data_IF_539745365023
#
_entry.id   IF_539745365023
#
_cell.length_a   1.000
_cell.length_b   1.000
_cell.length_c   1.000
_cell.angle_alpha   90.00
_cell.angle_beta   90.00
_cell.angle_gamma   90.00
#
_symmetry.space_group_name_H-M   'P 1'
#
loop_
_entity.id
_entity.type
_entity.pdbx_description
1 polymer ?
#
# COMPACT_ATOMS: atom_id res chain seq x y z
N UNK A 1 -7.19 14.34 33.85
CA UNK A 1 -7.43 13.94 32.07
C UNK A 1 -7.62 13.56 31.72
N UNK A 2 -9.05 13.76 31.00
CA UNK A 2 -9.99 12.62 30.65
C UNK A 2 -9.12 11.76 29.50
N UNK A 3 -9.35 10.76 29.34
CA UNK A 3 -8.32 9.71 27.91
C UNK A 3 -9.78 9.89 27.49
N UNK A 4 -9.21 11.11 25.86
CA UNK A 4 -9.77 11.08 24.86
C UNK A 4 -8.79 10.13 24.23
N UNK A 5 -9.98 8.71 24.04
CA UNK A 5 -10.00 7.64 22.87
C UNK A 5 -9.78 8.11 21.60
N UNK A 6 -8.29 7.26 21.25
CA UNK A 6 -8.09 7.56 19.46
C UNK A 6 -9.02 7.48 19.19
N UNK A 7 -9.85 8.04 17.96
CA UNK A 7 -10.23 8.12 16.68
C UNK A 7 -10.07 6.58 16.19
N UNK A 8 -11.12 5.64 15.90
CA UNK A 8 -10.87 4.63 15.19
C UNK A 8 -11.13 5.19 13.63
N UNK A 9 -10.13 4.32 12.20
CA UNK A 9 -10.23 4.92 11.11
C UNK A 9 -9.97 3.38 10.53
N UNK A 10 -11.30 3.07 9.68
CA UNK A 10 -11.17 2.02 8.86
C UNK A 10 -10.34 2.98 7.29
N UNK A 11 -9.64 1.67 6.77
CA UNK A 11 -8.50 1.56 5.55
C UNK A 11 -9.28 0.64 5.08
N UNK A 12 -9.36 0.84 3.69
CA UNK A 12 -9.47 0.21 2.75
C UNK A 12 -8.62 0.16 1.71
N UNK A 13 -7.92 -1.50 1.74
CA UNK A 13 -6.77 -1.88 1.04
C UNK A 13 -5.61 -1.46 1.60
N UNK A 14 -4.55 -2.10 1.39
CA UNK A 14 -2.95 -2.12 1.47
C UNK A 14 -2.18 -1.81 0.45
N UNK A 15 -2.24 -1.35 -0.30
CA UNK A 15 -1.95 -0.91 -1.53
C UNK A 15 -0.73 0.24 -1.24
N UNK A 16 -0.46 0.94 -2.59
CA UNK A 16 0.02 2.36 -2.63
C UNK A 16 -0.57 3.10 -1.79
N UNK A 17 -1.64 2.76 -1.91
CA UNK A 17 -2.48 4.35 -1.19
C UNK A 17 -3.04 4.09 0.04
N UNK A 18 -3.07 3.08 0.39
CA UNK A 18 -3.65 2.32 2.00
C UNK A 18 -2.42 3.01 2.87
N UNK A 19 -1.31 1.70 2.51
CA UNK A 19 0.08 2.28 3.43
C UNK A 19 0.44 3.24 3.95
N UNK A 20 0.45 4.43 2.55
CA UNK A 20 0.78 5.77 3.42
C UNK A 20 -0.21 6.23 4.40
N UNK A 21 -1.58 6.10 4.02
CA UNK A 21 -2.89 6.41 4.76
C UNK A 21 -2.56 6.20 6.15
N UNK A 22 -2.18 4.57 6.69
CA UNK A 22 -2.04 3.85 7.74
C UNK A 22 -1.00 4.76 8.34
N UNK A 23 0.19 4.81 7.68
CA UNK A 23 1.30 5.94 8.27
C UNK A 23 0.90 6.86 8.71
N UNK A 24 0.10 7.64 7.58
CA UNK A 24 -0.09 9.15 8.50
C UNK A 24 -1.61 9.15 9.41
N UNK A 25 -2.61 7.84 9.79
CA UNK A 25 -3.09 8.21 10.37
C UNK A 25 -2.62 7.66 12.06
N UNK A 26 -1.53 6.98 11.96
CA UNK A 26 -0.76 6.64 13.33
C UNK A 26 0.03 7.86 13.62
N UNK A 27 0.64 8.66 12.45
CA UNK A 27 1.26 10.25 12.82
C UNK A 27 0.30 11.30 13.63
N UNK A 28 -1.00 11.39 13.01
CA UNK A 28 -1.87 12.14 13.46
C UNK A 28 -2.74 11.48 14.45
N UNK A 29 -2.50 10.43 15.44
CA UNK A 29 -2.30 9.76 16.93
C UNK A 29 -3.83 9.18 16.75
N UNK A 30 -4.59 8.97 15.60
CA UNK A 30 -5.47 7.90 15.25
C UNK A 30 -5.30 6.06 15.54
N UNK A 31 -6.27 5.60 15.44
CA UNK A 31 -6.30 4.11 15.17
C UNK A 31 -6.33 3.39 14.30
N UNK A 32 -5.85 3.08 13.07
CA UNK A 32 -6.07 2.73 12.22
C UNK A 32 -6.58 1.06 12.13
N UNK A 33 -7.49 0.60 11.15
CA UNK A 33 -8.07 -0.65 10.80
C UNK A 33 -7.95 -0.68 9.70
N UNK A 34 -6.79 -1.56 9.09
CA UNK A 34 -6.71 -1.81 7.67
C UNK A 34 -6.63 -3.41 6.93
N UNK A 35 -8.25 -3.32 6.01
CA UNK A 35 -8.89 -4.41 5.57
C UNK A 35 -8.22 -4.50 4.41
N UNK A 36 -7.13 -5.62 4.22
CA UNK A 36 -6.79 -5.79 2.61
C UNK A 36 -7.55 -7.07 2.32
N UNK A 37 -8.03 -7.25 0.74
CA UNK A 37 -8.98 -8.68 0.37
C UNK A 37 -8.07 -9.87 0.34
N UNK A 38 -6.49 -9.58 0.01
CA UNK A 38 -5.65 -10.37 -0.04
C UNK A 38 -4.91 -10.47 0.98
N UNK A 39 -3.90 -12.19 0.81
CA UNK A 39 -3.45 -12.00 1.47
C UNK A 39 -1.67 -11.88 2.15
N UNK A 40 -1.59 -10.60 1.39
CA UNK A 40 -0.35 -9.91 1.60
C UNK A 40 -0.80 -8.51 1.12
N UNK A 41 0.44 -7.55 1.34
CA UNK A 41 0.14 -5.61 1.21
C UNK A 41 0.73 -5.37 -0.34
N UNK A 42 0.80 -4.12 -0.67
CA UNK A 42 1.31 -3.84 -2.17
C UNK A 42 0.33 -3.62 -3.10
N UNK A 43 -0.83 -4.40 -3.40
CA UNK A 43 -1.99 -3.92 -3.82
C UNK A 43 -1.55 -4.48 -5.79
N UNK A 44 -1.76 -3.81 -6.44
CA UNK A 44 -1.75 -3.97 -8.05
C UNK A 44 -0.12 -4.50 -8.33
N UNK A 45 0.80 -3.97 -7.16
CA UNK A 45 2.11 -3.99 -7.63
C UNK A 45 2.43 -5.30 -7.03
N UNK A 46 2.39 -5.93 -6.35
CA UNK A 46 2.50 -7.31 -6.10
C UNK A 46 2.35 -8.08 -7.42
N UNK A 47 3.52 -8.65 -7.50
CA UNK A 47 3.44 -9.47 -8.48
C UNK A 47 3.12 -11.32 -8.34
N UNK A 48 1.83 -11.42 -9.39
CA UNK A 48 1.32 -12.48 -8.76
C UNK A 48 1.25 -13.63 -10.05
N UNK A 49 2.52 -14.59 -10.13
CA UNK A 49 2.71 -15.08 -11.42
C UNK A 49 1.28 -16.58 -11.74
N UNK A 50 0.85 -16.82 -10.93
CA UNK A 50 -0.09 -18.23 -11.27
C UNK A 50 -1.25 -17.55 -10.21
N UNK A 51 -1.30 -16.95 -9.34
CA UNK A 51 -2.60 -16.53 -8.85
C UNK A 51 -3.48 -15.46 -8.90
N UNK A 52 -3.84 -14.79 -10.43
CA UNK A 52 -5.07 -13.70 -10.24
C UNK A 52 -6.50 -13.89 -9.85
N UNK A 53 -6.62 -14.48 -8.74
CA UNK A 53 -7.61 -15.25 -8.06
C UNK A 53 -7.49 -15.25 -6.62
N UNK A 54 -8.56 -14.43 -5.89
CA UNK A 54 -8.44 -14.80 -4.26
C UNK A 54 -9.97 -14.99 -4.02
N UNK A 55 -10.31 -16.18 -3.20
CA UNK A 55 -11.27 -16.67 -2.92
C UNK A 55 -12.56 -16.91 -4.16
N UNK A 56 -11.80 -16.91 -5.06
CA UNK A 56 -12.57 -16.99 -6.07
C UNK A 56 -13.01 -15.55 -6.46
N UNK A 57 -12.66 -14.55 -6.13
CA UNK A 57 -12.50 -13.34 -7.06
C UNK A 57 -11.61 -12.69 -7.75
N UNK A 58 -11.48 -12.24 -8.77
CA UNK A 58 -10.30 -12.01 -9.78
C UNK A 58 -9.50 -11.03 -8.77
N UNK A 59 -8.08 -11.03 -8.72
CA UNK A 59 -7.45 -9.79 -8.19
C UNK A 59 -6.23 -9.72 -9.55
N UNK A 60 -6.03 -8.24 -9.33
CA UNK A 60 -5.48 -7.56 -10.47
C UNK A 60 -3.53 -7.63 -9.87
N UNK A 61 -3.20 -7.78 -11.03
CA UNK A 61 -1.73 -7.69 -10.56
C UNK A 61 -0.97 -7.13 -12.04
N UNK A 62 0.26 -6.33 -11.97
CA UNK A 62 1.38 -6.06 -12.85
C UNK A 62 1.64 -7.33 -13.60
N UNK A 63 2.06 -7.20 -14.76
CA UNK A 63 2.59 -8.23 -15.88
C UNK A 63 4.51 -8.43 -15.06
N UNK A 64 4.84 -9.61 -15.35
CA UNK A 64 6.33 -10.01 -15.06
C UNK A 64 7.25 -8.76 -15.65
N UNK A 65 7.36 -8.14 -17.33
CA UNK A 65 7.73 -7.64 -17.68
C UNK A 65 7.20 -5.90 -16.98
N UNK A 66 6.58 -5.72 -16.42
CA UNK A 66 6.19 -4.27 -16.20
C UNK A 66 7.32 -3.33 -15.72
N UNK A 67 7.41 -2.17 -16.22
CA UNK A 67 8.61 -1.61 -15.62
C UNK A 67 7.53 -0.45 -15.62
N UNK A 68 8.13 1.04 -14.48
CA UNK A 68 7.31 2.00 -14.29
C UNK A 68 7.15 2.93 -15.53
N UNK A 69 6.06 3.40 -15.91
CA UNK A 69 6.14 4.48 -16.92
C UNK A 69 6.79 5.94 -16.05
N UNK A 70 6.60 6.04 -15.09
CA UNK A 70 7.14 7.41 -14.61
C UNK A 70 8.44 7.45 -14.32
N UNK A 71 9.11 8.68 -13.49
CA UNK A 71 10.21 8.53 -12.38
C UNK A 71 9.91 7.60 -11.13
N UNK A 72 11.23 7.00 -10.79
CA UNK A 72 10.76 6.39 -9.38
C UNK A 72 11.29 7.77 -8.29
N UNK A 73 11.84 8.66 -8.56
CA UNK A 73 12.22 9.70 -7.43
C UNK A 73 10.92 10.32 -7.86
N UNK A 74 10.04 10.62 -9.18
CA UNK A 74 8.61 11.71 -9.04
C UNK A 74 7.58 10.54 -8.41
N UNK A 75 7.67 9.50 -8.23
CA UNK A 75 6.92 8.16 -7.73
C UNK A 75 6.73 8.49 -6.73
N UNK A 76 8.08 8.08 -5.68
CA UNK A 76 8.22 8.05 -4.40
C UNK A 76 7.41 8.56 -3.58
N UNK A 77 7.20 7.80 -2.16
CA UNK A 77 6.63 8.81 -1.33
C UNK A 77 8.22 9.81 -0.58
N UNK A 78 7.65 11.26 -0.06
CA UNK A 78 9.07 11.86 -0.11
C UNK A 78 9.59 11.70 1.08
N UNK A 79 8.92 11.20 1.82
CA UNK A 79 9.81 10.40 2.93
C UNK A 79 10.61 9.67 3.28
N UNK A 80 10.36 8.47 1.77
CA UNK A 80 10.71 6.95 1.55
C UNK A 80 11.08 7.33 0.29
N UNK A 81 12.43 7.84 0.03
CA UNK A 81 13.10 7.73 -1.66
C UNK A 81 13.86 6.40 -1.60
N UNK A 82 13.58 6.12 -2.88
CA UNK A 82 14.54 4.64 -3.52
C UNK A 82 15.92 5.14 -3.44
N UNK A 83 16.66 4.01 -3.16
CA UNK A 83 18.54 3.82 -3.44
C UNK A 83 18.48 4.70 -4.48
N UNK A 84 19.49 5.14 -5.05
CA UNK A 84 20.45 5.85 -6.01
C UNK A 84 20.53 4.11 -7.27
N UNK A 85 21.06 3.35 -7.14
CA UNK A 85 21.28 2.07 -7.52
C UNK A 85 20.34 1.48 -8.39
N UNK A 86 19.06 1.53 -7.98
CA UNK A 86 17.13 0.68 -8.12
C UNK A 86 17.05 1.48 -9.86
N UNK A 87 16.64 0.75 -10.36
CA UNK A 87 15.99 1.14 -11.73
C UNK A 87 14.73 1.98 -11.41
N UNK A 88 14.61 2.99 -12.52
CA UNK A 88 12.76 3.28 -12.64
C UNK A 88 12.36 2.22 -12.28
#
# INVERSE_FOLDING_TARGET
>A
MSDVSKKRVAIIGAGASGLPSIRHALLYDLEPVCFELTNDIGGLWRYKENERSYKGLKVSSVMKSTVINTSKEMTAYSDFPPKPEIAN
#
